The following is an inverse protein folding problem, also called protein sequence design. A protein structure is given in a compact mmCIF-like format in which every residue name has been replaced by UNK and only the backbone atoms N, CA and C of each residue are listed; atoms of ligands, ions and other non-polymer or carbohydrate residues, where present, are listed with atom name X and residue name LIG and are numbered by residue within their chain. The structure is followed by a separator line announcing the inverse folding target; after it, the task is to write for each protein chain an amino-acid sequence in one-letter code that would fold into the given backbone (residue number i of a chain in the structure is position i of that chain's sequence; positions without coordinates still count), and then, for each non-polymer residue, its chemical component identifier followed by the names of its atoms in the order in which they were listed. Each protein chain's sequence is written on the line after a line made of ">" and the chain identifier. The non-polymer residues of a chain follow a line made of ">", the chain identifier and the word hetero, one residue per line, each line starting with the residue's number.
data_IF_780554728152
#
_entry.id   IF_780554728152
#
_cell.length_a   1.000
_cell.length_b   1.000
_cell.length_c   1.000
_cell.angle_alpha   90.00
_cell.angle_beta   90.00
_cell.angle_gamma   90.00
#
_symmetry.space_group_name_H-M   'P 1'
#
loop_
_entity.id
_entity.type
_entity.pdbx_description
1 polymer ?
#
# COMPACT_ATOMS: atom_id res chain seq x y z
N UNK A 1 -21.72 -4.84 -7.21
CA UNK A 1 -21.60 -3.78 -5.69
C UNK A 1 -20.80 -4.68 -5.22
N UNK A 2 -20.03 -4.90 -4.19
CA UNK A 2 -19.25 -5.21 -3.05
C UNK A 2 -19.76 -4.68 -1.82
N UNK A 3 -20.72 -4.46 -0.95
CA UNK A 3 -20.81 -3.67 -0.12
C UNK A 3 -19.16 -3.63 0.76
N UNK A 4 -18.73 -2.94 1.63
CA UNK A 4 -18.26 -2.54 1.99
C UNK A 4 -17.72 -3.53 3.43
N UNK A 5 -16.65 -4.65 3.07
CA UNK A 5 -16.67 -5.29 4.51
C UNK A 5 -16.79 -4.62 5.90
N UNK A 6 -17.60 -4.88 6.15
CA UNK A 6 -17.78 -4.44 8.23
C UNK A 6 -16.18 -4.05 9.02
N UNK A 7 -15.60 -2.88 9.03
CA UNK A 7 -14.72 -3.12 10.05
C UNK A 7 -14.77 -4.33 11.44
N UNK A 8 -13.38 -5.15 11.49
CA UNK A 8 -13.73 -5.98 11.99
C UNK A 8 -13.35 -4.84 13.37
N UNK A 9 -14.10 -6.03 14.77
CA UNK A 9 -14.27 -5.74 16.24
C UNK A 9 -12.55 -5.31 16.59
N UNK A 10 -12.67 -3.74 16.63
CA UNK A 10 -10.75 -3.88 17.58
C UNK A 10 -11.01 -5.35 18.97
N UNK A 11 -10.66 -6.14 18.94
CA UNK A 11 -10.22 -7.21 20.26
C UNK A 11 -10.40 -8.59 19.68
N UNK A 12 -10.78 -9.04 18.68
CA UNK A 12 -10.93 -10.42 18.57
C UNK A 12 -9.59 -10.78 18.23
N UNK A 13 -8.71 -11.53 19.19
CA UNK A 13 -7.66 -12.13 19.18
C UNK A 13 -7.94 -13.39 18.20
N UNK A 14 -6.92 -13.10 16.69
CA UNK A 14 -7.05 -14.21 15.76
C UNK A 14 -6.73 -15.72 16.17
N UNK A 15 -6.93 -16.77 16.11
CA UNK A 15 -6.42 -18.06 16.44
C UNK A 15 -5.41 -18.15 15.52
N UNK A 16 -4.17 -18.97 16.46
CA UNK A 16 -3.18 -19.55 15.56
C UNK A 16 -3.41 -19.60 14.15
N UNK A 17 -4.12 -20.10 13.62
CA UNK A 17 -4.06 -20.95 12.41
C UNK A 17 -4.39 -19.50 11.25
N UNK A 18 -5.20 -18.10 11.95
CA UNK A 18 -5.27 -17.08 11.38
C UNK A 18 -4.34 -16.21 11.55
N UNK A 19 -3.69 -16.43 12.44
CA UNK A 19 -2.40 -15.04 12.67
C UNK A 19 -1.37 -15.49 11.94
N UNK A 20 -1.14 -16.58 11.80
CA UNK A 20 -0.25 -17.25 10.58
C UNK A 20 -0.43 -16.52 9.35
N UNK A 21 -1.19 -16.89 8.61
CA UNK A 21 -1.94 -16.49 7.88
C UNK A 21 -1.95 -15.15 7.32
N UNK A 22 -2.68 -14.16 8.46
CA UNK A 22 -2.46 -12.83 8.45
C UNK A 22 -1.17 -11.96 8.02
N UNK A 23 -0.07 -12.89 8.70
CA UNK A 23 1.29 -12.62 9.08
C UNK A 23 1.19 -12.95 7.48
N UNK A 24 1.84 -13.84 6.62
CA UNK A 24 1.73 -13.90 5.31
C UNK A 24 1.33 -13.01 4.27
N UNK A 25 0.02 -12.78 4.59
CA UNK A 25 -0.41 -12.13 3.81
C UNK A 25 0.13 -10.34 3.63
N UNK A 26 0.59 -9.85 5.18
CA UNK A 26 0.80 -8.67 5.80
C UNK A 26 1.94 -8.47 4.80
N UNK A 27 3.06 -9.61 4.59
CA UNK A 27 4.44 -9.68 4.20
C UNK A 27 3.96 -9.42 2.31
N UNK A 28 3.27 -9.78 2.05
CA UNK A 28 2.74 -9.30 0.64
C UNK A 28 2.36 -7.90 0.00
N UNK A 29 1.91 -7.82 1.03
CA UNK A 29 1.00 -6.18 1.00
C UNK A 29 2.58 -5.14 0.54
N UNK A 30 1.97 -4.09 0.04
CA UNK A 30 3.16 -3.16 -0.57
C UNK A 30 3.54 -2.42 0.89
N UNK A 31 2.89 -2.26 1.93
CA UNK A 31 3.48 -1.31 2.71
C UNK A 31 3.00 -0.30 2.75
N UNK A 32 2.23 0.34 1.89
CA UNK A 32 2.68 1.98 2.19
C UNK A 32 1.38 2.83 3.31
N UNK A 33 0.86 2.06 3.67
CA UNK A 33 -0.59 2.10 4.38
C UNK A 33 -1.22 3.46 4.68
N UNK A 34 -1.39 3.20 2.99
CA UNK A 34 -2.41 4.33 2.57
C UNK A 34 -4.11 4.64 2.49
N UNK A 35 -4.32 3.34 3.33
CA UNK A 35 -5.94 3.23 3.56
C UNK A 35 -7.29 3.10 2.98
N UNK A 36 -6.50 2.65 1.14
CA UNK A 36 -7.78 2.94 0.52
C UNK A 36 -8.63 1.50 0.40
N UNK A 37 -7.95 0.70 0.99
CA UNK A 37 -8.54 -0.67 0.81
C UNK A 37 -9.54 -0.67 2.27
N UNK A 38 -9.81 0.47 2.71
CA UNK A 38 -10.63 0.43 3.88
C UNK A 38 -10.58 0.41 5.47
N UNK A 39 -9.17 -0.22 5.56
CA UNK A 39 -8.76 -0.40 6.57
C UNK A 39 -7.81 0.37 7.20
N UNK A 40 -7.23 0.81 8.40
CA UNK A 40 -5.98 2.04 9.01
C UNK A 40 -4.89 1.28 8.72
N UNK A 41 -4.48 0.51 8.55
CA UNK A 41 -3.26 -0.01 8.09
C UNK A 41 -3.03 -1.54 7.27
N UNK A 42 -2.21 -1.69 6.40
CA UNK A 42 -1.93 -3.08 5.78
C UNK A 42 -1.88 -4.49 6.75
N UNK A 43 -1.63 -3.97 7.71
CA UNK A 43 -1.91 -5.42 8.78
C UNK A 43 -3.16 -5.77 9.31
N UNK A 44 -3.91 -4.73 9.32
CA UNK A 44 -5.54 -4.54 9.90
C UNK A 44 -6.34 -5.57 8.47
N UNK A 45 -5.78 -5.10 7.46
CA UNK A 45 -6.48 -5.47 6.07
C UNK A 45 -5.96 -7.06 6.01
N UNK A 46 -4.58 -7.19 6.21
CA UNK A 46 -4.34 -8.55 6.41
C UNK A 46 -5.21 -9.73 6.90
N UNK A 47 -5.37 -9.20 8.13
CA UNK A 47 -6.14 -9.86 9.39
C UNK A 47 -7.61 -10.18 9.11
N UNK A 48 -8.12 -8.96 8.09
CA UNK A 48 -9.74 -9.32 7.61
C UNK A 48 -9.56 -9.84 6.60
N UNK A 49 -8.17 -10.42 5.28
CA UNK A 49 -8.84 -11.28 4.14
C UNK A 49 -7.99 -12.39 4.85
N UNK A 50 -7.46 -12.52 5.62
CA UNK A 50 -6.90 -13.96 6.64
C UNK A 50 -8.43 -14.24 7.59
N UNK A 51 -9.08 -13.65 7.78
CA UNK A 51 -10.12 -13.94 8.79
C UNK A 51 -11.67 -14.00 7.60
N UNK A 52 -11.39 -13.88 6.29
CA UNK A 52 -12.42 -14.09 5.55
C UNK A 52 -13.17 -12.93 5.07
N UNK A 53 -13.17 -11.76 6.18
CA UNK A 53 -14.20 -10.80 6.13
C UNK A 53 -13.77 -9.72 5.17
N UNK A 54 -12.92 -9.83 4.68
CA UNK A 54 -12.20 -8.76 3.11
C UNK A 54 -11.84 -9.33 1.68
N UNK A 55 -12.47 -9.14 0.70
CA UNK A 55 -11.98 -9.74 -0.30
C UNK A 55 -10.14 -8.86 -0.80
N UNK A 56 -9.75 -9.99 -1.17
CA UNK A 56 -8.15 -10.08 -1.36
C UNK A 56 -7.82 -9.07 -2.91
N UNK A 57 -9.01 -7.98 -3.09
CA UNK A 57 -9.13 -7.21 -4.50
C UNK A 57 -8.89 -5.84 -4.22
N UNK A 58 -8.74 -5.60 -2.68
CA UNK A 58 -9.40 -4.53 -2.12
C UNK A 58 -7.57 -3.30 -2.18
N UNK A 59 -6.65 -3.98 -2.48
CA UNK A 59 -5.37 -3.32 -2.69
C UNK A 59 -5.04 -2.18 -4.08
N UNK A 60 -5.04 -0.93 -4.18
CA UNK A 60 -5.04 -0.93 -5.03
C UNK A 60 -3.14 -0.38 -5.80
N UNK A 61 -2.27 -0.11 -4.58
CA UNK A 61 -1.31 -0.36 -4.78
C UNK A 61 -0.62 -1.72 -4.69
N UNK A 62 -1.15 -2.69 -4.46
CA UNK A 62 -0.53 -4.05 -4.87
C UNK A 62 -0.94 -4.72 -6.34
N UNK A 63 -2.02 -3.78 -6.92
CA UNK A 63 -2.55 -3.89 -8.39
C UNK A 63 -2.57 -5.82 -8.39
N UNK A 64 -2.97 -6.25 -9.83
CA UNK A 64 -3.43 -7.26 -9.84
C UNK A 64 -2.22 -8.25 -10.12
N UNK A 65 -1.10 -7.92 -9.16
CA UNK A 65 0.22 -9.19 -8.98
C UNK A 65 -0.02 -9.13 -7.87
N UNK A 66 -0.75 -7.78 -6.70
CA UNK A 66 -0.65 -8.11 -5.44
C UNK A 66 -1.55 -9.55 -5.29
N UNK A 67 -3.16 -9.00 -5.96
CA UNK A 67 -4.21 -10.29 -6.01
C UNK A 67 -3.49 -11.95 -5.99
N UNK A 68 -3.02 -11.80 -7.66
CA UNK A 68 -2.40 -13.11 -7.81
C UNK A 68 -1.66 -13.97 -6.00
N UNK A 69 -0.82 -12.69 -6.21
CA UNK A 69 0.08 -13.30 -5.05
C UNK A 69 -0.92 -14.04 -3.74
N UNK A 70 -2.02 -13.18 -3.26
CA UNK A 70 -2.76 -13.32 -2.49
C UNK A 70 -3.41 -14.39 -2.75
N UNK A 71 -3.87 -15.09 -3.89
CA UNK A 71 -4.92 -15.27 -4.18
C UNK A 71 -3.68 -17.11 -3.93
N UNK A 72 -2.50 -16.95 -4.15
CA UNK A 72 -1.69 -18.65 -3.66
C UNK A 72 -1.66 -18.92 -2.40
N UNK A 73 -1.32 -17.53 -1.30
CA UNK A 73 -1.40 -17.90 -0.71
C UNK A 73 -2.71 -18.26 0.34
N UNK A 74 -4.00 -17.75 0.08
CA UNK A 74 -5.26 -17.83 0.57
C UNK A 74 -5.60 -18.70 0.20
N UNK A 75 -5.14 -19.38 -0.86
CA UNK A 75 -6.66 -20.27 -2.09
C UNK A 75 -7.64 -19.85 -2.62
N UNK A 76 -7.94 -18.32 -2.43
CA UNK A 76 -9.39 -17.58 -2.71
C UNK A 76 -8.66 -17.26 -4.42
N UNK A 77 -10.07 -17.55 -5.07
CA UNK A 77 -10.03 -16.73 -6.45
C UNK A 77 -9.28 -15.72 -7.16
N UNK A 78 -8.44 -15.69 -7.73
CA UNK A 78 -8.09 -14.54 -8.83
C UNK A 78 -9.54 -13.39 -9.22
N UNK A 79 -9.68 -12.48 -8.19
CA UNK A 79 -10.41 -11.71 -9.04
C UNK A 79 -10.06 -10.12 -9.36
N UNK A 80 -10.54 -9.27 -10.05
CA UNK A 80 -10.50 -8.04 -10.62
C UNK A 80 -10.27 -7.22 -9.65
N UNK A 81 -9.37 -5.99 -9.78
CA UNK A 81 -9.26 -5.04 -8.73
C UNK A 81 -10.61 -4.13 -8.74
N UNK A 82 -10.60 -3.99 -7.10
CA UNK A 82 -12.57 -3.51 -6.88
C UNK A 82 -12.03 -1.67 -7.30
N UNK A 83 -12.75 -1.24 -8.05
CA UNK A 83 -12.20 0.22 -8.33
C UNK A 83 -13.14 0.93 -7.59
N UNK A 84 -13.51 0.49 -6.55
CA UNK A 84 -14.51 1.37 -5.43
C UNK A 84 -12.78 1.59 -4.57
N UNK A 85 -12.01 1.11 -4.43
CA UNK A 85 -10.53 1.05 -3.65
C UNK A 85 -9.72 1.75 -4.24
N UNK A 86 -9.88 1.95 -5.65
CA UNK A 86 -9.38 2.77 -6.93
C UNK A 86 -8.69 1.77 -7.66
N UNK A 87 -7.99 1.94 -8.59
CA UNK A 87 -6.95 1.81 -9.78
C UNK A 87 -5.87 1.58 -9.99
N UNK A 88 -4.74 0.76 -10.47
CA UNK A 88 -4.03 0.00 -10.51
C UNK A 88 -3.13 0.91 -11.63
N UNK A 89 -2.51 2.05 -11.29
CA UNK A 89 -1.30 2.98 -11.87
C UNK A 89 -0.10 2.68 -12.31
N UNK A 90 0.60 3.01 -13.25
CA UNK A 90 2.11 2.55 -13.23
C UNK A 90 2.65 3.54 -12.13
N UNK A 91 3.90 2.70 -11.80
CA UNK A 91 4.73 3.58 -10.86
C UNK A 91 5.62 4.74 -11.26
N UNK A 92 5.29 6.05 -10.63
CA UNK A 92 5.66 6.90 -10.89
C UNK A 92 6.72 7.77 -9.98
N UNK A 93 7.12 8.18 -10.41
CA UNK A 93 8.59 8.59 -9.43
C UNK A 93 8.44 10.93 -9.68
N UNK A 94 8.35 11.22 -8.29
CA UNK A 94 8.60 12.41 -8.74
C UNK A 94 9.84 13.43 -8.98
N UNK A 95 9.33 14.44 -9.65
CA UNK A 95 10.34 14.89 -10.86
C UNK A 95 10.90 16.61 -10.26
N UNK A 96 12.04 16.58 -10.36
CA UNK A 96 12.21 18.13 -9.90
C UNK A 96 13.31 18.70 -11.07
N UNK A 97 12.55 19.94 -11.87
CA UNK A 97 12.98 20.90 -12.81
C UNK A 97 14.53 21.57 -11.82
N UNK A 98 15.49 20.77 -12.08
CA UNK A 98 16.62 21.41 -11.55
C UNK A 98 16.82 22.87 -11.72
N UNK A 99 16.74 23.26 -13.31
CA UNK A 99 16.77 24.61 -13.38
C UNK A 99 15.78 25.89 -12.75
N UNK A 100 14.47 25.52 -12.38
CA UNK A 100 13.64 26.30 -11.26
C UNK A 100 14.01 25.89 -9.98
N UNK A 101 14.71 25.15 -9.37
CA UNK A 101 14.78 24.95 -8.16
C UNK A 101 15.48 26.09 -7.34
N UNK A 102 14.86 26.28 -6.04
CA UNK A 102 15.23 27.90 -5.65
C UNK A 102 16.00 27.14 -4.26
N UNK A 103 15.65 25.90 -4.21
CA UNK A 103 16.88 25.14 -2.73
C UNK A 103 15.76 25.11 -1.62
N UNK A 104 14.42 25.65 -1.63
CA UNK A 104 13.40 25.50 -0.32
C UNK A 104 13.51 24.64 0.59
N UNK A 105 13.73 23.36 0.08
CA UNK A 105 13.72 21.68 0.97
C UNK A 105 12.52 21.45 1.60
N UNK A 106 11.11 22.54 0.70
CA UNK A 106 10.21 21.99 1.00
C UNK A 106 9.59 20.21 0.52
N UNK A 107 10.37 20.28 -0.34
CA UNK A 107 10.04 18.41 -1.13
C UNK A 107 10.87 17.65 -0.05
N UNK A 108 12.29 18.30 0.33
CA UNK A 108 12.86 17.20 1.36
C UNK A 108 11.93 16.51 2.55
N UNK A 109 11.44 18.06 2.98
CA UNK A 109 10.61 17.50 4.38
C UNK A 109 9.48 16.90 4.00
N UNK A 110 8.59 16.76 2.52
CA UNK A 110 7.49 15.92 2.08
C UNK A 110 7.62 14.91 2.00
N UNK A 111 9.00 14.27 1.78
CA UNK A 111 9.48 13.11 0.87
C UNK A 111 9.39 11.82 2.00
N UNK A 112 8.23 10.82 2.30
CA UNK A 112 8.73 10.14 3.44
C UNK A 112 9.56 8.98 3.81
N UNK A 113 10.29 9.04 1.89
CA UNK A 113 11.59 7.78 1.77
C UNK A 113 12.86 8.26 1.74
N UNK A 114 13.04 9.68 2.15
CA UNK A 114 14.63 9.82 1.41
C UNK A 114 15.05 9.70 0.37
N UNK A 115 14.07 10.41 -0.69
CA UNK A 115 14.83 9.89 -2.33
C UNK A 115 15.20 11.18 -2.58
N UNK A 116 15.11 12.87 -1.69
CA UNK A 116 15.38 13.91 -2.79
C UNK A 116 16.82 14.41 -1.95
N UNK A 117 17.43 14.65 -2.90
CA UNK A 117 19.35 14.80 -2.73
C UNK A 117 18.93 16.56 -2.98
N UNK A 118 20.03 16.96 -2.02
CA UNK A 118 20.15 18.40 -2.11
C UNK A 118 20.34 19.10 -0.27
N UNK A 119 20.09 20.51 -0.65
CA UNK A 119 20.45 21.24 0.73
C UNK A 119 19.89 22.43 0.60
N UNK A 120 19.46 23.39 2.03
CA UNK A 120 19.12 24.51 1.76
C UNK A 120 19.66 25.38 0.92
N UNK A 121 19.19 25.96 0.08
CA UNK A 121 19.99 27.35 -1.08
C UNK A 121 20.67 26.63 -2.09
N UNK A 122 20.70 25.41 -1.68
CA UNK A 122 21.26 24.38 -3.23
C UNK A 122 20.47 23.86 -4.27
N UNK A 123 20.58 22.99 -5.15
CA UNK A 123 19.68 22.46 -6.12
C UNK A 123 19.53 20.96 -5.79
N UNK A 124 18.12 20.72 -6.11
CA UNK A 124 17.59 19.73 -5.05
C UNK A 124 17.45 18.69 -6.59
N UNK A 125 17.25 17.52 -6.85
CA UNK A 125 17.63 15.87 -6.97
C UNK A 125 16.95 14.85 -6.76
N UNK A 126 15.93 14.53 -7.33
CA UNK A 126 15.31 13.10 -7.09
C UNK A 126 16.36 11.93 -7.43
N UNK A 127 16.50 10.97 -6.82
CA UNK A 127 16.86 9.55 -6.92
C UNK A 127 15.69 8.59 -7.46
N UNK A 128 15.57 8.65 -8.42
CA UNK A 128 14.61 7.30 -8.77
C UNK A 128 14.72 5.98 -8.21
N UNK A 129 15.71 5.59 -8.03
CA UNK A 129 15.99 4.17 -7.12
C UNK A 129 15.45 4.54 -5.98
N UNK A 130 14.79 5.15 -5.12
CA UNK A 130 14.24 5.28 -3.76
C UNK A 130 13.28 6.15 -3.74
N UNK A 131 12.77 6.91 -5.00
CA UNK A 131 11.51 7.15 -4.89
C UNK A 131 10.11 6.29 -4.85
#
# INVERSE_FOLDING_TARGET
>A
MNPAAPNPTPGATPSPGVASLAQRIDALLPQTQCTRCGYPDCRSYAEAVAAGAAALNQCPPGGAEGIARLSRVTGYPVIPLNPVNGVERPRAVAYIDEALCIGCTLCIQACPVDAIIGAAKHMHTVAPSLC
#
